data_IF_904270029672
#
_entry.id   IF_904270029672
#
_cell.length_a   1.000
_cell.length_b   1.000
_cell.length_c   1.000
_cell.angle_alpha   90.00
_cell.angle_beta   90.00
_cell.angle_gamma   90.00
#
_symmetry.space_group_name_H-M   'P 1'
#
loop_
_entity.id
_entity.type
_entity.pdbx_description
1 polymer ?
#
# COMPACT_ATOMS: atom_id res chain seq x y z
N UNK A 1 -42.76 33.97 -12.70
CA UNK A 1 -41.88 33.83 -11.90
C UNK A 1 -41.46 34.68 -10.82
N UNK A 2 -40.73 34.29 -9.14
CA UNK A 2 -40.50 35.82 -8.66
C UNK A 2 -39.27 36.27 -9.15
N UNK A 3 -39.34 37.14 -8.50
CA UNK A 3 -38.16 38.48 -9.18
C UNK A 3 -36.95 38.16 -8.53
N UNK A 4 -36.17 36.35 -7.60
CA UNK A 4 -35.38 36.59 -7.00
C UNK A 4 -34.37 35.49 -8.03
N UNK A 5 -35.13 34.87 -8.53
CA UNK A 5 -34.09 34.26 -9.77
C UNK A 5 -33.93 34.79 -10.80
N UNK A 6 -33.77 36.04 -11.18
CA UNK A 6 -33.03 37.30 -11.55
C UNK A 6 -31.92 37.30 -11.26
N UNK A 7 -31.07 37.05 -12.15
CA UNK A 7 -29.56 37.15 -11.94
C UNK A 7 -29.06 39.28 -11.94
N UNK A 8 -29.88 39.93 -12.58
CA UNK A 8 -30.03 41.36 -12.81
C UNK A 8 -30.14 41.71 -11.06
N UNK A 9 -31.05 41.07 -10.34
CA UNK A 9 -31.06 41.86 -8.93
C UNK A 9 -30.66 41.38 -8.68
N UNK A 10 -29.33 40.22 -8.32
CA UNK A 10 -28.23 39.78 -7.37
C UNK A 10 -27.18 40.92 -7.81
N UNK A 11 -27.23 41.03 -9.09
CA UNK A 11 -26.01 42.34 -9.87
C UNK A 11 -25.56 42.91 -9.20
N UNK A 12 -27.36 43.72 -8.61
CA UNK A 12 -26.89 45.12 -8.04
C UNK A 12 -27.20 45.33 -6.52
N UNK A 13 -27.23 44.06 -5.91
CA UNK A 13 -26.65 43.91 -4.80
C UNK A 13 -25.18 43.79 -4.48
N UNK A 14 -23.80 43.56 -5.37
CA UNK A 14 -22.81 42.91 -5.61
C UNK A 14 -21.70 44.68 -5.51
N UNK A 15 -21.26 44.97 -4.52
CA UNK A 15 -20.53 46.24 -4.39
C UNK A 15 -19.33 46.02 -6.01
N UNK A 16 -19.70 47.29 -6.17
CA UNK A 16 -18.83 47.89 -7.78
C UNK A 16 -17.86 47.23 -7.75
N UNK A 17 -16.35 46.94 -6.51
CA UNK A 17 -15.30 46.26 -6.89
C UNK A 17 -15.06 44.45 -7.04
N UNK A 18 -16.53 44.03 -6.18
CA UNK A 18 -16.67 42.60 -6.44
C UNK A 18 -17.21 42.37 -8.33
N UNK A 19 -18.41 43.50 -8.52
CA UNK A 19 -18.62 42.96 -9.94
C UNK A 19 -17.66 42.88 -11.19
N UNK A 20 -17.59 41.75 -11.68
CA UNK A 20 -16.76 40.96 -12.81
C UNK A 20 -17.34 41.45 -13.53
N UNK A 21 -16.98 42.90 -14.33
CA UNK A 21 -17.61 43.23 -15.96
C UNK A 21 -16.56 43.04 -16.48
N UNK A 22 -16.49 41.69 -16.78
CA UNK A 22 -15.74 41.08 -17.79
C UNK A 22 -16.25 41.47 -19.09
N UNK A 23 -16.74 42.07 -19.98
CA UNK A 23 -17.44 41.68 -21.26
C UNK A 23 -16.55 40.57 -22.18
N UNK A 24 -18.08 40.10 -22.97
CA UNK A 24 -18.18 38.63 -22.72
C UNK A 24 -16.88 38.26 -23.87
N UNK A 25 -16.06 39.56 -24.36
CA UNK A 25 -14.91 39.55 -25.35
C UNK A 25 -13.83 39.21 -24.54
N UNK A 26 -13.68 39.68 -23.18
CA UNK A 26 -12.38 39.70 -22.16
C UNK A 26 -12.35 38.40 -21.52
N UNK A 27 -13.90 37.66 -21.76
CA UNK A 27 -13.77 36.44 -21.23
C UNK A 27 -13.66 35.35 -21.99
N UNK A 28 -13.93 35.48 -23.16
CA UNK A 28 -13.50 34.84 -24.44
C UNK A 28 -12.05 34.77 -24.70
N UNK A 29 -11.32 35.86 -24.41
CA UNK A 29 -9.71 36.14 -24.54
C UNK A 29 -9.05 35.48 -23.69
N UNK A 30 -9.27 35.50 -22.35
CA UNK A 30 -8.61 35.04 -21.15
C UNK A 30 -9.03 33.54 -21.47
N UNK A 31 -10.25 32.74 -22.01
CA UNK A 31 -10.41 31.48 -22.01
C UNK A 31 -9.63 31.03 -23.07
N UNK A 32 -9.82 31.39 -24.13
CA UNK A 32 -8.46 31.73 -25.06
C UNK A 32 -7.03 31.30 -24.93
N UNK A 33 -6.53 32.06 -23.94
CA UNK A 33 -4.78 32.66 -23.50
C UNK A 33 -4.92 30.92 -22.40
N UNK A 34 -5.82 30.95 -21.76
CA UNK A 34 -5.48 29.68 -20.69
C UNK A 34 -5.90 28.32 -21.37
N UNK A 35 -6.20 28.25 -22.50
CA UNK A 35 -6.31 27.48 -23.48
C UNK A 35 -4.95 26.92 -24.48
N UNK A 36 -4.06 27.88 -24.86
CA UNK A 36 -2.73 27.99 -24.66
C UNK A 36 -2.33 27.29 -24.08
N UNK A 37 -1.59 26.59 -24.24
CA UNK A 37 -0.55 25.61 -23.39
C UNK A 37 -1.26 24.97 -21.99
N UNK A 38 -2.35 24.42 -22.51
CA UNK A 38 -3.12 23.72 -21.42
C UNK A 38 -2.96 22.19 -21.96
N UNK A 39 -2.40 21.95 -22.80
CA UNK A 39 -2.10 20.73 -23.39
C UNK A 39 -0.73 20.38 -22.78
N UNK A 40 -0.12 21.31 -22.53
CA UNK A 40 1.52 20.81 -22.01
C UNK A 40 0.93 20.93 -20.42
N UNK A 41 0.28 21.80 -19.79
CA UNK A 41 -0.04 21.26 -18.56
C UNK A 41 -0.66 20.05 -18.11
N UNK A 42 -1.46 19.39 -19.12
CA UNK A 42 -2.17 18.40 -18.85
C UNK A 42 -0.71 17.36 -19.32
N UNK A 43 -0.15 17.17 -20.26
CA UNK A 43 0.71 16.34 -20.02
C UNK A 43 1.91 16.40 -18.50
N UNK A 44 1.91 17.75 -18.70
CA UNK A 44 3.27 18.03 -17.18
C UNK A 44 2.53 17.17 -15.74
N UNK A 45 1.24 16.86 -15.54
CA UNK A 45 0.72 16.63 -14.83
C UNK A 45 0.54 15.20 -14.47
N UNK A 46 0.73 14.26 -15.95
CA UNK A 46 0.59 13.08 -16.30
C UNK A 46 1.91 12.53 -16.03
N UNK A 47 3.07 13.31 -16.49
CA UNK A 47 4.08 12.83 -16.14
C UNK A 47 4.55 12.99 -14.37
N UNK A 48 4.22 14.46 -14.03
CA UNK A 48 4.54 14.40 -12.26
C UNK A 48 3.66 13.04 -11.92
N UNK A 49 2.37 12.71 -11.92
CA UNK A 49 1.26 11.78 -11.44
C UNK A 49 1.96 10.15 -11.62
N UNK A 50 3.11 9.79 -12.84
CA UNK A 50 3.51 9.25 -13.26
C UNK A 50 4.91 8.70 -12.69
N UNK A 51 5.74 9.65 -11.92
CA UNK A 51 6.57 10.10 -11.52
C UNK A 51 6.26 9.92 -9.91
N UNK A 52 5.38 10.28 -9.24
CA UNK A 52 4.80 10.15 -8.03
C UNK A 52 4.49 8.66 -7.84
N UNK A 53 3.63 7.76 -8.78
CA UNK A 53 3.03 6.52 -8.70
C UNK A 53 4.56 5.46 -8.56
N UNK A 54 5.38 6.01 -9.87
CA UNK A 54 6.93 4.90 -9.66
C UNK A 54 7.76 5.14 -8.40
N UNK A 55 7.70 6.51 -8.24
CA UNK A 55 8.36 6.73 -6.98
C UNK A 55 7.62 6.15 -5.68
N UNK A 56 6.64 5.97 -5.17
CA UNK A 56 5.54 6.00 -4.31
C UNK A 56 5.85 4.00 -3.61
N UNK A 57 6.43 3.65 -4.79
CA UNK A 57 6.51 2.21 -4.10
C UNK A 57 7.70 1.61 -3.46
N UNK A 58 8.75 2.66 -3.32
CA UNK A 58 9.99 2.48 -2.84
C UNK A 58 10.00 2.12 -0.79
N UNK A 59 8.56 2.73 -0.47
CA UNK A 59 7.88 2.79 1.37
C UNK A 59 7.45 0.96 1.26
N UNK A 60 6.58 0.59 0.32
CA UNK A 60 6.09 -0.48 0.46
C UNK A 60 7.34 -1.66 0.49
N UNK A 61 8.12 -1.79 -0.47
CA UNK A 61 9.06 -2.15 -0.48
C UNK A 61 10.20 -2.29 1.49
N UNK A 62 10.42 -1.32 1.68
CA UNK A 62 10.96 -1.03 2.71
C UNK A 62 10.74 -1.79 3.93
N UNK A 63 9.11 -1.86 3.87
CA UNK A 63 8.32 -2.18 4.79
C UNK A 63 8.39 -3.80 4.43
N UNK A 64 8.05 -4.73 3.74
CA UNK A 64 8.08 -5.78 3.25
C UNK A 64 9.59 -6.37 3.71
N UNK A 65 10.44 -5.48 3.18
CA UNK A 65 12.07 -6.14 3.53
C UNK A 65 12.04 -6.32 4.82
N UNK A 66 11.55 -4.95 5.96
CA UNK A 66 11.44 -5.40 7.45
C UNK A 66 11.01 -6.67 7.83
N UNK A 67 9.54 -6.71 7.40
CA UNK A 67 8.77 -8.55 7.82
C UNK A 67 9.32 -9.51 7.40
N UNK A 68 10.04 -9.53 6.05
CA UNK A 68 10.30 -10.48 5.72
C UNK A 68 12.24 -10.72 6.83
N UNK A 69 12.65 -9.58 7.17
CA UNK A 69 13.61 -9.51 8.35
C UNK A 69 13.54 -10.40 9.44
N UNK A 70 12.47 -9.51 9.92
CA UNK A 70 11.38 -10.31 10.78
C UNK A 70 11.17 -11.64 11.14
N UNK A 71 10.60 -12.02 10.08
CA UNK A 71 10.37 -13.45 10.06
C UNK A 71 11.06 -14.33 9.81
N UNK A 72 12.15 -14.13 9.20
CA UNK A 72 13.56 -15.24 8.90
C UNK A 72 14.35 -15.17 10.33
N UNK A 73 14.34 -13.61 11.36
CA UNK A 73 14.52 -14.02 12.94
C UNK A 73 14.16 -15.10 13.85
N UNK A 74 13.01 -14.93 13.45
CA UNK A 74 12.21 -15.54 14.41
C UNK A 74 12.04 -17.33 14.10
N UNK A 75 12.09 -17.19 12.84
CA UNK A 75 12.06 -19.36 11.76
C UNK A 75 13.10 -19.58 12.65
N UNK A 76 14.64 -18.91 12.69
CA UNK A 76 15.93 -19.64 12.48
C UNK A 76 15.78 -19.85 14.11
N UNK A 77 14.72 -18.99 15.14
CA UNK A 77 15.38 -19.08 16.38
C UNK A 77 14.51 -20.20 16.88
N UNK A 78 13.39 -20.47 15.95
CA UNK A 78 12.53 -21.86 15.95
C UNK A 78 13.21 -23.31 15.46
N UNK A 79 13.56 -22.85 14.48
CA UNK A 79 14.77 -24.21 13.64
C UNK A 79 15.17 -24.38 14.76
N UNK A 80 15.97 -23.57 15.40
CA UNK A 80 17.53 -23.77 16.43
C UNK A 80 16.80 -24.61 17.35
N UNK A 81 15.51 -24.38 18.01
CA UNK A 81 15.07 -24.35 19.23
C UNK A 81 14.70 -26.04 18.89
N UNK A 82 14.05 -26.31 17.60
CA UNK A 82 13.58 -28.16 17.51
C UNK A 82 15.17 -28.42 17.38
N UNK A 83 15.87 -28.26 16.60
CA UNK A 83 17.10 -28.99 16.37
C UNK A 83 17.65 -29.23 17.56
N UNK A 84 18.04 -28.54 18.53
CA UNK A 84 18.33 -28.53 19.63
C UNK A 84 17.47 -29.80 20.46
N UNK A 85 16.05 -30.03 20.48
CA UNK A 85 15.41 -30.71 21.23
C UNK A 85 15.84 -31.70 20.58
N UNK A 86 15.79 -32.19 18.85
CA UNK A 86 16.02 -33.49 18.35
C UNK A 86 17.50 -33.77 18.49
N UNK A 87 18.52 -32.96 18.97
CA UNK A 87 19.90 -33.27 18.99
C UNK A 87 20.28 -34.29 20.47
N UNK A 88 19.05 -33.19 21.66
CA UNK A 88 19.34 -33.72 22.85
C UNK A 88 18.30 -35.70 22.84
N UNK A 89 17.35 -35.37 22.44
CA UNK A 89 16.32 -36.53 22.14
C UNK A 89 17.07 -38.00 21.70
N UNK A 90 17.81 -37.46 20.52
CA UNK A 90 18.89 -38.49 20.10
C UNK A 90 20.13 -38.95 21.09
N UNK A 91 20.37 -38.27 21.92
CA UNK A 91 21.54 -38.30 22.61
C UNK A 91 20.84 -39.43 23.64
N UNK A 92 19.91 -39.89 24.11
CA UNK A 92 19.25 -40.35 24.69
C UNK A 92 18.61 -39.77 26.28
N UNK A 93 18.90 -38.14 25.91
CA UNK A 93 18.50 -37.18 27.31
C UNK A 93 17.13 -37.49 27.25
N UNK A 94 16.73 -37.08 29.19
CA UNK A 94 15.28 -36.95 29.16
C UNK A 94 14.67 -35.42 29.10
N UNK A 95 14.57 -34.80 27.77
CA UNK A 95 14.06 -33.78 27.36
C UNK A 95 12.74 -33.15 27.50
N UNK A 96 12.19 -32.70 28.52
CA UNK A 96 11.25 -31.85 28.49
C UNK A 96 10.61 -31.12 27.20
N UNK A 97 10.27 -31.69 26.33
CA UNK A 97 9.73 -31.21 24.75
C UNK A 97 8.94 -30.24 24.53
N UNK A 98 8.37 -30.33 25.94
CA UNK A 98 6.56 -29.27 26.26
C UNK A 98 7.70 -28.08 26.34
N UNK A 99 8.28 -28.02 27.08
CA UNK A 99 8.60 -26.53 27.63
C UNK A 99 9.70 -26.03 27.00
N UNK A 100 10.39 -26.51 26.19
CA UNK A 100 11.27 -25.87 25.71
C UNK A 100 10.53 -25.64 24.25
N UNK A 101 9.89 -26.59 23.52
CA UNK A 101 9.30 -25.55 22.59
C UNK A 101 8.27 -24.80 22.78
N UNK A 102 7.86 -24.85 23.82
CA UNK A 102 6.54 -23.76 24.60
C UNK A 102 5.59 -24.44 24.48
N UNK A 103 5.24 -25.68 24.10
CA UNK A 103 3.78 -26.51 23.29
C UNK A 103 3.20 -26.42 24.72
N UNK A 104 2.16 -25.40 25.51
CA UNK A 104 1.37 -25.40 26.58
C UNK A 104 1.25 -24.27 27.19
N UNK A 105 2.22 -22.66 26.28
CA UNK A 105 2.19 -21.55 26.51
C UNK A 105 0.47 -21.21 25.26
N UNK A 106 -0.18 -20.47 25.11
CA UNK A 106 -0.97 -20.14 24.58
C UNK A 106 -0.39 -19.32 23.16
N UNK A 107 0.48 -18.01 23.98
CA UNK A 107 0.84 -17.12 23.28
C UNK A 107 2.24 -18.12 22.34
N UNK A 108 3.52 -18.74 23.06
CA UNK A 108 3.95 -19.49 22.02
C UNK A 108 3.20 -20.27 20.64
N UNK A 109 2.29 -20.78 20.85
CA UNK A 109 1.27 -22.00 20.15
C UNK A 109 1.25 -21.43 18.98
N UNK A 110 0.39 -19.75 19.20
CA UNK A 110 -0.19 -18.91 18.34
C UNK A 110 0.98 -18.70 17.55
N UNK A 111 2.23 -18.56 18.01
CA UNK A 111 3.67 -17.80 17.17
C UNK A 111 4.15 -19.43 15.89
N UNK A 112 3.18 -20.11 16.62
CA UNK A 112 4.15 -21.59 15.72
C UNK A 112 2.85 -21.76 14.74
N UNK A 113 1.66 -21.60 15.42
CA UNK A 113 0.45 -21.71 13.94
C UNK A 113 0.90 -20.52 13.07
N UNK A 114 1.06 -19.23 13.17
CA UNK A 114 1.42 -18.30 12.23
C UNK A 114 2.50 -18.77 11.53
N UNK A 115 3.23 -19.34 11.70
CA UNK A 115 4.44 -19.78 10.87
C UNK A 115 4.38 -20.72 9.72
N UNK A 116 3.34 -21.62 10.55
CA UNK A 116 2.96 -22.68 10.08
C UNK A 116 2.37 -22.12 8.86
N UNK A 117 0.83 -21.39 9.10
CA UNK A 117 0.34 -20.79 7.88
C UNK A 117 0.76 -19.77 6.94
N UNK A 118 1.74 -19.04 7.36
CA UNK A 118 2.46 -18.60 6.24
C UNK A 118 3.52 -19.19 5.79
N UNK A 119 3.42 -19.81 6.00
CA UNK A 119 5.14 -21.31 5.22
C UNK A 119 3.63 -22.10 3.93
N UNK A 120 2.78 -22.74 4.51
CA UNK A 120 1.38 -23.06 3.60
C UNK A 120 1.11 -22.26 2.43
N UNK A 121 0.57 -20.93 3.10
CA UNK A 121 0.51 -19.94 2.16
C UNK A 121 1.75 -19.80 1.18
N UNK A 122 3.02 -19.71 1.54
CA UNK A 122 4.17 -19.27 0.57
C UNK A 122 4.55 -20.63 -0.57
N UNK A 123 4.01 -21.98 -0.01
CA UNK A 123 3.92 -23.06 -0.63
C UNK A 123 2.87 -23.07 -1.95
N UNK A 124 1.66 -23.06 -1.40
CA UNK A 124 1.15 -22.44 -2.40
C UNK A 124 0.55 -21.56 -3.33
N UNK A 125 1.82 -20.49 -3.10
CA UNK A 125 1.61 -19.44 -3.97
C UNK A 125 2.86 -20.10 -4.76
N UNK A 126 3.98 -20.65 -4.57
CA UNK A 126 4.86 -21.04 -5.33
C UNK A 126 4.28 -22.25 -6.48
N UNK A 127 3.97 -23.62 -5.93
CA UNK A 127 3.31 -24.15 -6.68
C UNK A 127 2.19 -23.65 -7.77
N UNK A 128 1.82 -22.77 -7.59
CA UNK A 128 0.75 -21.44 -8.27
C UNK A 128 1.44 -21.27 -9.74
N UNK A 129 2.82 -20.58 -9.21
CA UNK A 129 3.54 -19.90 -10.24
C UNK A 129 4.49 -20.97 -11.52
N UNK A 130 4.77 -22.03 -10.98
CA UNK A 130 5.31 -22.93 -11.41
C UNK A 130 4.50 -23.93 -12.20
N UNK A 131 3.00 -24.18 -12.13
CA UNK A 131 2.27 -24.81 -12.78
C UNK A 131 1.73 -23.41 -14.00
N UNK A 132 1.95 -22.45 -13.61
CA UNK A 132 1.30 -21.38 -14.53
C UNK A 132 3.22 -20.81 -15.81
N UNK A 133 4.04 -21.34 -15.12
CA UNK A 133 5.28 -22.19 -16.30
C UNK A 133 5.16 -22.87 -17.00
N UNK A 134 5.04 -24.12 -16.26
CA UNK A 134 4.72 -24.91 -17.02
C UNK A 134 3.83 -24.81 -18.01
N UNK A 135 2.89 -24.07 -18.17
CA UNK A 135 1.48 -23.84 -19.17
C UNK A 135 2.02 -23.02 -20.17
N UNK A 136 3.06 -22.08 -20.10
CA UNK A 136 3.92 -21.12 -21.06
C UNK A 136 4.46 -21.96 -21.86
#
# INVERSE_FOLDING_TARGET
LPRLANPSFWSKLTPKAWRKTRTPREAAAHAAERALGADDRRAGIVFLVLGIVVGSNAIHLLNVKREMLNFSRQTDAKIAALREVIQRVKNGEDVDVKRILGTGDAGHEQEWEQVIQELETTDMLWEGRKKREAKR
#
